data_IF_833363695392
#
_entry.id   IF_833363695392
#
_cell.length_a   1.000
_cell.length_b   1.000
_cell.length_c   1.000
_cell.angle_alpha   90.00
_cell.angle_beta   90.00
_cell.angle_gamma   90.00
#
_symmetry.space_group_name_H-M   'P 1'
#
loop_
_entity.id
_entity.type
_entity.pdbx_description
1 polymer ?
#
# COMPACT_ATOMS: atom_id res chain seq x y z
N UNK A 1 48.30 54.14 -11.57
CA UNK A 1 47.29 53.28 -11.21
C UNK A 1 46.88 52.79 -10.09
N UNK A 2 46.04 53.58 -8.73
CA UNK A 2 45.88 52.70 -7.91
C UNK A 2 44.81 51.53 -7.83
N UNK A 3 44.81 50.44 -7.64
CA UNK A 3 43.90 49.28 -7.23
C UNK A 3 43.35 49.28 -5.75
N UNK A 4 41.84 50.52 -5.91
CA UNK A 4 40.93 50.04 -4.73
C UNK A 4 40.33 48.40 -4.58
N UNK A 5 41.02 48.41 -3.66
CA UNK A 5 40.69 46.79 -3.00
C UNK A 5 39.21 47.50 -2.46
N UNK A 6 38.12 46.84 -2.93
CA UNK A 6 36.74 46.73 -2.58
C UNK A 6 36.42 45.27 -1.45
N UNK A 7 36.68 45.67 -0.08
CA UNK A 7 36.25 44.51 0.63
C UNK A 7 34.96 44.67 1.01
N UNK A 8 34.06 43.36 0.81
CA UNK A 8 33.11 43.54 0.99
C UNK A 8 32.31 43.30 2.19
N UNK A 9 31.82 44.42 2.82
CA UNK A 9 31.72 44.50 3.87
C UNK A 9 30.59 43.51 4.56
N UNK A 10 30.34 42.33 4.88
CA UNK A 10 29.24 41.61 5.18
C UNK A 10 28.83 42.36 6.90
N UNK A 11 27.46 43.00 7.05
CA UNK A 11 27.10 43.47 8.30
C UNK A 11 26.84 42.19 8.95
N UNK A 12 26.89 42.31 10.23
CA UNK A 12 26.83 40.51 11.03
C UNK A 12 25.25 40.59 11.42
N UNK A 13 24.84 41.80 11.08
CA UNK A 13 23.29 41.26 10.70
C UNK A 13 22.43 40.21 9.39
N UNK A 14 23.60 40.04 8.56
CA UNK A 14 23.65 39.36 7.81
C UNK A 14 23.73 37.73 7.68
N UNK A 15 25.02 37.95 8.57
CA UNK A 15 25.54 36.68 9.28
C UNK A 15 24.66 35.53 10.14
N UNK A 16 24.11 36.84 10.84
CA UNK A 16 23.44 36.44 11.95
C UNK A 16 21.56 35.94 11.73
N UNK A 17 21.47 36.27 10.27
CA UNK A 17 20.38 35.81 9.29
C UNK A 17 20.20 34.30 8.58
N UNK A 18 21.78 34.70 8.33
CA UNK A 18 22.30 33.34 7.61
C UNK A 18 21.79 32.08 7.95
N UNK A 19 22.52 32.28 9.35
CA UNK A 19 22.76 31.14 10.79
C UNK A 19 21.40 31.06 10.82
N UNK A 20 20.02 31.58 11.00
CA UNK A 20 19.26 31.54 11.40
C UNK A 20 18.20 30.51 10.45
N UNK A 21 18.52 31.05 9.23
CA UNK A 21 17.74 30.73 7.90
C UNK A 21 18.53 29.19 7.84
N UNK A 22 19.94 28.78 7.91
CA UNK A 22 19.96 27.90 8.10
C UNK A 22 19.69 26.10 9.34
N UNK A 23 19.78 27.10 10.88
CA UNK A 23 18.99 26.52 11.62
C UNK A 23 17.51 25.85 11.44
N UNK A 24 16.96 26.66 10.85
CA UNK A 24 15.27 26.71 10.82
C UNK A 24 15.13 25.19 9.33
N UNK A 25 15.56 25.68 8.41
CA UNK A 25 16.29 24.45 7.32
C UNK A 25 16.57 23.44 7.94
N UNK A 26 17.80 22.82 8.69
CA UNK A 26 18.26 21.81 9.22
C UNK A 26 16.82 21.17 10.42
N UNK A 27 16.08 22.02 10.80
CA UNK A 27 15.27 21.44 12.04
C UNK A 27 13.81 21.32 11.19
N UNK A 28 13.79 21.93 10.10
CA UNK A 28 12.61 20.91 8.84
C UNK A 28 12.70 19.82 8.14
N UNK A 29 14.17 19.57 8.19
CA UNK A 29 15.03 18.34 7.59
C UNK A 29 14.64 17.19 8.48
N UNK A 30 15.11 17.63 10.04
CA UNK A 30 15.01 16.74 10.76
C UNK A 30 13.46 16.33 10.95
N UNK A 31 12.34 17.01 11.26
CA UNK A 31 11.01 16.58 11.19
C UNK A 31 10.77 15.94 10.09
N UNK A 32 10.93 16.38 8.64
CA UNK A 32 10.56 15.33 7.52
C UNK A 32 11.17 13.55 7.80
N UNK A 33 12.83 13.75 8.31
CA UNK A 33 13.29 12.60 8.11
C UNK A 33 12.11 11.70 9.50
N UNK A 34 12.06 12.04 10.26
CA UNK A 34 11.07 11.84 11.41
C UNK A 34 9.92 11.59 10.77
N UNK A 35 8.87 11.94 10.19
CA UNK A 35 7.75 11.36 9.45
C UNK A 35 8.42 10.04 8.26
N UNK A 36 9.31 10.47 7.52
CA UNK A 36 9.52 9.53 6.66
C UNK A 36 9.79 7.57 7.32
N UNK A 37 10.42 8.03 8.16
CA UNK A 37 10.80 6.67 9.07
C UNK A 37 9.70 6.02 10.00
N UNK A 38 8.67 6.77 9.81
CA UNK A 38 7.33 6.52 10.58
C UNK A 38 6.55 6.17 9.79
N UNK A 39 6.62 6.42 8.11
CA UNK A 39 5.73 5.68 6.97
C UNK A 39 6.35 4.28 6.63
N UNK A 40 7.54 4.38 6.90
CA UNK A 40 8.81 3.45 6.65
C UNK A 40 8.06 2.18 7.31
N UNK A 41 8.20 2.52 9.09
CA UNK A 41 7.62 1.40 10.05
C UNK A 41 6.24 0.92 9.45
N UNK A 42 5.02 1.87 9.03
CA UNK A 42 3.65 1.52 9.06
C UNK A 42 3.79 1.38 7.59
N UNK A 43 4.38 0.50 7.00
CA UNK A 43 4.42 0.47 5.58
C UNK A 43 4.68 -0.93 5.64
N UNK A 44 5.86 -1.58 6.49
CA UNK A 44 6.03 -3.16 6.37
C UNK A 44 5.99 -3.48 7.44
N UNK A 45 4.65 -2.75 8.80
CA UNK A 45 3.59 -3.16 9.45
C UNK A 45 2.63 -4.00 8.85
N UNK A 46 1.93 -2.96 7.94
CA UNK A 46 0.71 -3.44 6.87
C UNK A 46 1.67 -4.38 6.14
N UNK A 47 2.82 -4.34 5.53
CA UNK A 47 2.52 -5.83 4.72
C UNK A 47 2.85 -6.95 5.20
N UNK A 48 3.21 -7.44 6.56
CA UNK A 48 3.66 -8.28 7.27
C UNK A 48 2.19 -8.88 7.81
N UNK A 49 0.91 -7.58 7.95
CA UNK A 49 -0.36 -7.85 8.52
C UNK A 49 -0.89 -8.79 7.47
N UNK A 50 -1.11 -7.78 5.93
CA UNK A 50 -1.22 -8.64 4.83
C UNK A 50 -1.02 -10.00 4.75
N UNK A 51 0.78 -10.62 4.77
CA UNK A 51 1.06 -11.56 4.63
C UNK A 51 0.24 -12.87 5.66
N UNK A 52 -0.27 -12.08 6.88
CA UNK A 52 -0.38 -13.07 8.31
C UNK A 52 -2.04 -13.38 7.61
N UNK A 53 -2.83 -12.41 7.02
CA UNK A 53 -4.03 -12.77 6.24
C UNK A 53 -4.12 -13.75 5.73
N UNK A 54 -3.23 -13.80 4.42
CA UNK A 54 -2.98 -14.53 3.23
C UNK A 54 -2.73 -15.57 4.09
N UNK A 55 -2.03 -15.95 5.05
CA UNK A 55 -1.32 -17.44 5.49
C UNK A 55 -2.85 -18.20 6.21
N UNK A 56 -3.21 -17.16 6.78
CA UNK A 56 -4.56 -17.74 7.38
C UNK A 56 -5.72 -17.91 6.72
N UNK A 57 -5.73 -17.58 5.45
CA UNK A 57 -6.96 -17.47 4.57
C UNK A 57 -6.81 -19.35 3.82
N UNK A 58 -5.38 -19.47 3.31
CA UNK A 58 -4.97 -20.26 3.04
C UNK A 58 -4.77 -21.25 3.98
N UNK A 59 -4.34 -21.20 5.31
CA UNK A 59 -4.45 -22.47 6.09
C UNK A 59 -6.03 -23.18 6.17
N UNK A 60 -7.14 -21.73 6.07
CA UNK A 60 -8.63 -22.25 6.70
C UNK A 60 -8.95 -23.02 5.27
N UNK A 61 -8.60 -22.75 3.93
CA UNK A 61 -9.18 -23.30 2.94
C UNK A 61 -8.09 -24.84 2.78
N UNK A 62 -6.88 -25.17 3.19
CA UNK A 62 -6.60 -26.48 3.49
C UNK A 62 -6.86 -27.30 4.18
N UNK A 63 -7.65 -26.77 5.11
CA UNK A 63 -8.91 -27.44 6.21
C UNK A 63 -10.00 -27.72 5.86
N UNK A 64 -10.44 -27.19 4.95
CA UNK A 64 -11.97 -27.14 4.54
C UNK A 64 -11.64 -27.96 3.30
N UNK A 65 -10.75 -28.68 2.44
CA UNK A 65 -10.33 -29.79 1.37
C UNK A 65 -9.64 -30.85 2.48
N UNK A 66 -9.45 -30.67 3.30
CA UNK A 66 -8.99 -32.10 3.81
C UNK A 66 -9.97 -32.91 4.90
N UNK A 67 -11.36 -32.20 4.94
CA UNK A 67 -12.53 -32.37 6.05
C UNK A 67 -13.35 -33.38 4.47
N UNK A 68 -13.44 -33.34 3.18
CA UNK A 68 -14.01 -33.48 2.05
C UNK A 68 -13.56 -35.06 1.96
N UNK A 69 -12.25 -35.90 2.49
CA UNK A 69 -11.53 -36.46 1.55
C UNK A 69 -12.13 -37.95 2.94
N UNK A 70 -12.59 -38.01 4.51
CA UNK A 70 -12.82 -38.44 5.19
C UNK A 70 -13.82 -39.30 5.95
N UNK A 71 -15.16 -39.18 5.24
CA UNK A 71 -16.70 -39.60 5.55
C UNK A 71 -16.98 -40.44 4.89
N UNK A 72 -16.21 -42.03 4.66
CA UNK A 72 -17.08 -43.00 4.37
C UNK A 72 -16.89 -43.95 5.25
N UNK A 73 -17.17 -44.32 6.63
CA UNK A 73 -17.45 -45.49 7.69
C UNK A 73 -18.73 -45.47 7.92
N UNK A 74 -19.56 -46.48 7.34
CA UNK A 74 -20.65 -47.20 8.15
C UNK A 74 -20.77 -46.83 9.35
N UNK A 75 -22.05 -45.88 10.13
CA UNK A 75 -22.90 -46.34 11.24
C UNK A 75 -24.26 -46.78 10.96
N UNK A 76 -24.20 -48.27 10.97
CA UNK A 76 -25.56 -49.04 10.50
C UNK A 76 -26.26 -49.00 11.94
N UNK A 77 -27.58 -47.88 11.99
CA UNK A 77 -28.00 -48.32 13.41
C UNK A 77 -28.83 -47.38 14.67
N UNK A 78 -29.73 -46.66 14.08
CA UNK A 78 -30.79 -46.51 14.81
C UNK A 78 -31.27 -45.12 14.88
N UNK A 79 -32.52 -45.20 14.34
CA UNK A 79 -33.63 -44.38 14.27
C UNK A 79 -33.94 -43.96 15.55
N UNK A 80 -33.84 -42.41 15.58
CA UNK A 80 -34.47 -41.58 16.66
C UNK A 80 -35.43 -40.60 15.95
N UNK A 81 -36.19 -40.75 16.26
CA UNK A 81 -37.48 -39.58 15.58
C UNK A 81 -37.21 -38.41 16.85
N UNK A 82 -36.92 -37.00 16.06
CA UNK A 82 -37.05 -36.29 16.51
C UNK A 82 -37.80 -35.00 15.71
N UNK A 83 -38.87 -34.68 16.27
CA UNK A 83 -39.90 -33.86 15.87
C UNK A 83 -39.12 -32.56 15.93
N UNK A 84 -39.18 -31.67 15.00
CA UNK A 84 -39.74 -29.65 15.55
C UNK A 84 -38.61 -29.49 14.54
N UNK A 85 -38.14 -28.91 13.50
CA UNK A 85 -37.84 -27.45 13.88
C UNK A 85 -36.38 -27.06 13.56
N UNK A 86 -35.42 -27.29 12.45
CA UNK A 86 -34.19 -26.62 11.94
C UNK A 86 -34.41 -27.33 10.66
N UNK A 87 -34.79 -26.84 9.65
CA UNK A 87 -34.37 -27.11 7.98
C UNK A 87 -34.76 -25.83 8.15
N UNK A 88 -33.96 -24.98 7.77
CA UNK A 88 -33.75 -23.39 7.00
C UNK A 88 -33.02 -24.40 5.77
N UNK A 89 -34.36 -24.10 4.83
CA UNK A 89 -34.30 -24.98 3.51
C UNK A 89 -32.48 -24.58 2.50
N UNK A 90 -31.82 -26.35 2.68
CA UNK A 90 -30.50 -25.71 2.04
C UNK A 90 -30.50 -25.23 0.55
N UNK A 91 -31.86 -24.88 -0.60
CA UNK A 91 -31.68 -24.29 -1.16
C UNK A 91 -31.69 -22.83 -1.22
N UNK A 92 -32.48 -22.70 -0.21
CA UNK A 92 -32.65 -20.44 0.16
C UNK A 92 -31.09 -20.33 0.77
N UNK A 93 -30.69 -20.79 1.07
CA UNK A 93 -28.73 -20.85 1.22
C UNK A 93 -27.74 -21.21 0.08
N UNK A 94 -28.30 -22.44 -0.70
CA UNK A 94 -27.72 -21.78 -2.07
C UNK A 94 -27.51 -20.66 -2.96
N UNK A 95 -28.92 -20.23 -2.63
CA UNK A 95 -29.11 -19.11 -3.73
C UNK A 95 -28.73 -17.69 -3.22
N UNK A 96 -28.54 -17.51 -1.78
CA UNK A 96 -28.03 -16.11 -1.86
C UNK A 96 -26.29 -16.47 -1.39
N UNK A 97 -25.66 -17.71 -1.37
CA UNK A 97 -24.63 -17.50 -1.34
C UNK A 97 -23.94 -17.64 -3.36
N UNK A 98 -24.98 -18.15 -4.17
CA UNK A 98 -24.50 -17.48 -5.63
C UNK A 98 -24.88 -16.05 -5.90
N UNK A 99 -25.57 -15.57 -5.05
CA UNK A 99 -25.83 -13.86 -5.31
C UNK A 99 -24.67 -13.26 -4.48
N UNK A 100 -24.05 -13.60 -3.44
CA UNK A 100 -22.87 -12.98 -2.94
C UNK A 100 -21.69 -12.84 -3.74
N UNK A 101 -21.47 -14.38 -4.14
CA UNK A 101 -20.39 -14.76 -5.10
C UNK A 101 -20.25 -13.79 -6.59
N UNK A 102 -21.74 -13.41 -7.29
CA UNK A 102 -21.48 -12.41 -8.36
C UNK A 102 -21.48 -11.05 -7.67
N UNK A 103 -22.04 -10.74 -6.54
CA UNK A 103 -21.73 -9.62 -6.00
C UNK A 103 -20.22 -9.20 -5.89
N UNK A 104 -19.21 -10.12 -5.31
CA UNK A 104 -17.72 -9.82 -4.94
C UNK A 104 -17.07 -10.41 -6.49
N UNK A 105 -17.45 -10.92 -7.52
CA UNK A 105 -16.73 -10.92 -8.86
C UNK A 105 -17.37 -9.01 -9.67
N UNK A 106 -18.35 -8.56 -9.04
CA UNK A 106 -18.34 -7.10 -9.45
C UNK A 106 -17.45 -5.84 -8.85
N UNK A 107 -17.11 -6.12 -7.67
CA UNK A 107 -16.23 -6.01 -6.87
C UNK A 107 -14.53 -5.79 -7.03
N UNK A 108 -14.50 -7.15 -7.38
CA UNK A 108 -13.61 -7.43 -7.96
C UNK A 108 -13.07 -6.77 -9.26
N UNK A 109 -13.77 -6.65 -10.43
CA UNK A 109 -13.83 -6.06 -11.29
C UNK A 109 -13.86 -4.65 -11.50
N UNK A 110 -14.26 -4.12 -10.31
CA UNK A 110 -14.22 -2.58 -10.19
C UNK A 110 -12.95 -2.17 -9.29
N UNK A 111 -12.24 -2.95 -8.54
CA UNK A 111 -11.33 -2.58 -8.17
C UNK A 111 -10.12 -2.95 -8.93
N UNK A 112 -9.86 -3.99 -10.18
CA UNK A 112 -8.98 -3.98 -10.90
C UNK A 112 -9.04 -3.04 -11.93
N UNK A 113 -10.01 -2.67 -12.61
CA UNK A 113 -9.97 -1.13 -13.30
C UNK A 113 -9.43 0.05 -12.54
N UNK A 114 -9.75 0.17 -10.65
CA UNK A 114 -8.73 1.46 -10.30
C UNK A 114 -7.58 0.85 -9.89
N UNK A 115 -6.95 -0.49 -9.57
CA UNK A 115 -5.58 -0.85 -9.78
C UNK A 115 -4.97 -0.34 -11.18
N UNK A 116 -5.42 -0.82 -12.37
CA UNK A 116 -5.07 -0.25 -13.36
C UNK A 116 -5.23 1.07 -13.50
N UNK A 117 -5.73 2.00 -13.32
CA UNK A 117 -5.80 3.49 -13.48
C UNK A 117 -4.54 4.15 -12.78
N UNK A 118 -4.55 3.61 -11.57
CA UNK A 118 -3.53 4.20 -10.89
C UNK A 118 -2.30 3.74 -11.32
N UNK A 119 -2.20 2.50 -12.14
CA UNK A 119 -0.17 2.14 -12.30
C UNK A 119 -0.36 2.94 -13.99
N UNK A 120 -1.26 3.20 -14.34
CA UNK A 120 -1.15 4.08 -16.00
C UNK A 120 -1.09 5.37 -15.73
N UNK A 121 -1.33 6.06 -14.45
CA UNK A 121 -1.04 7.57 -13.97
C UNK A 121 -0.03 7.45 -13.04
N UNK A 122 0.71 6.39 -12.54
CA UNK A 122 1.90 6.57 -12.31
C UNK A 122 3.17 6.67 -13.10
N UNK A 123 3.15 5.65 -14.00
CA UNK A 123 3.65 5.26 -15.35
C UNK A 123 3.78 6.79 -16.06
N UNK A 124 2.75 7.12 -16.42
CA UNK A 124 2.69 8.50 -17.03
C UNK A 124 3.32 9.33 -15.93
N UNK A 125 3.23 9.83 -14.56
CA UNK A 125 4.37 10.44 -13.92
C UNK A 125 5.86 9.88 -13.48
N UNK A 126 6.12 9.21 -13.83
CA UNK A 126 7.08 8.33 -14.21
C UNK A 126 7.89 8.64 -15.17
N UNK A 127 7.38 8.52 -16.02
CA UNK A 127 8.01 8.83 -17.38
C UNK A 127 8.28 10.44 -17.74
N UNK A 128 7.41 11.05 -16.98
CA UNK A 128 7.87 12.69 -16.78
C UNK A 128 8.97 13.21 -16.19
N UNK A 129 8.91 12.25 -15.01
CA UNK A 129 9.62 12.34 -14.01
C UNK A 129 11.27 12.32 -14.84
N UNK A 130 11.69 11.16 -15.48
CA UNK A 130 12.71 10.99 -16.35
C UNK A 130 12.95 11.05 -17.54
N UNK A 131 12.06 11.50 -18.37
CA UNK A 131 12.30 13.15 -19.46
C UNK A 131 13.07 14.46 -18.42
N UNK A 132 12.33 14.72 -17.89
CA UNK A 132 12.83 15.78 -16.68
C UNK A 132 14.44 16.01 -16.32
N UNK A 133 14.56 14.82 -15.56
CA UNK A 133 15.91 14.48 -14.86
C UNK A 133 16.98 14.34 -16.78
N UNK A 134 16.75 13.63 -17.26
CA UNK A 134 17.29 13.43 -18.73
C UNK A 134 17.59 14.67 -19.07
N UNK A 135 16.59 15.91 -19.38
CA UNK A 135 16.88 16.97 -19.68
C UNK A 135 17.66 17.96 -18.69
N UNK A 136 17.00 17.49 -17.73
CA UNK A 136 18.42 18.64 -16.50
C UNK A 136 19.93 18.13 -16.46
N UNK A 137 20.07 16.45 -16.84
CA UNK A 137 21.12 16.55 -16.48
C UNK A 137 22.05 16.66 -18.20
N UNK A 138 21.59 16.83 -18.97
CA UNK A 138 21.77 17.06 -20.56
C UNK A 138 22.13 18.81 -20.66
N UNK A 139 21.28 19.41 -19.99
CA UNK A 139 21.45 21.09 -19.44
C UNK A 139 22.93 21.05 -18.92
N UNK A 140 23.16 20.45 -17.90
CA UNK A 140 24.33 20.44 -16.73
C UNK A 140 25.92 20.37 -17.92
N UNK A 141 25.62 19.24 -18.70
CA UNK A 141 26.92 19.17 -19.21
C UNK A 141 26.85 19.76 -20.53
N UNK A 142 26.38 20.96 -21.11
CA UNK A 142 26.23 21.59 -22.57
C UNK A 142 27.10 23.26 -21.48
N UNK A 143 27.57 23.07 -20.70
CA UNK A 143 28.06 24.50 -20.60
C UNK A 143 29.60 24.48 -20.94
N UNK A 144 30.25 25.23 -21.93
CA UNK A 144 31.55 25.22 -22.19
C UNK A 144 32.08 26.01 -20.83
#
# INVERSE_FOLDING_TARGET
MEMKHVERRHSIGSLQRRRMCKLKRKNRERKLSRSIEKIRADMVEISEGQKRYFNLSLYLLAKRDGHLLGRSQQQKGKKRKSDGELAKDPKKMKEGLKQDLKNLDKEIAQLSNIVENQENLMDGLLHQLVVHLSLLVRSSYSFP
#
